data_IF_038067619248
#
_entry.id   IF_038067619248
#
_cell.length_a   1.000
_cell.length_b   1.000
_cell.length_c   1.000
_cell.angle_alpha   90.00
_cell.angle_beta   90.00
_cell.angle_gamma   90.00
#
_symmetry.space_group_name_H-M   'P 1'
#
loop_
_entity.id
_entity.type
_entity.pdbx_description
1 polymer ?
#
# COMPACT_ATOMS: atom_id res chain seq x y z
N UNK A 1 12.37 12.25 -8.37
CA UNK A 1 10.75 13.03 -8.03
C UNK A 1 9.91 11.93 -7.46
N UNK A 2 9.18 12.18 -6.27
CA UNK A 2 8.55 11.07 -5.47
C UNK A 2 6.55 11.47 -5.93
N UNK A 3 5.55 10.61 -5.81
CA UNK A 3 4.27 11.41 -5.74
C UNK A 3 3.40 9.82 -5.25
N UNK A 4 2.61 10.67 -4.14
CA UNK A 4 1.60 10.14 -3.82
C UNK A 4 0.43 9.45 -4.40
N UNK A 5 0.06 8.30 -4.32
CA UNK A 5 -1.26 7.75 -5.58
C UNK A 5 -1.94 7.14 -4.23
N UNK A 6 -3.37 7.30 -4.52
CA UNK A 6 -4.93 7.09 -3.95
C UNK A 6 -5.82 6.27 -4.77
N UNK A 7 -6.26 5.38 -4.89
CA UNK A 7 -7.42 5.19 -5.11
C UNK A 7 -8.64 5.85 -4.68
N UNK A 8 -9.81 6.13 -5.66
CA UNK A 8 -10.92 6.33 -5.03
C UNK A 8 -12.15 5.59 -5.44
N UNK A 9 -13.12 5.53 -4.68
CA UNK A 9 -13.77 4.45 -4.78
C UNK A 9 -14.79 4.25 -5.53
N UNK A 10 -14.90 5.22 -6.72
CA UNK A 10 -15.14 5.29 -7.94
C UNK A 10 -14.03 4.72 -9.35
N UNK A 11 -13.51 3.67 -8.27
CA UNK A 11 -12.44 3.61 -9.24
C UNK A 11 -11.21 3.90 -9.97
N UNK A 12 -11.23 5.37 -10.00
CA UNK A 12 -10.28 6.79 -10.25
C UNK A 12 -9.16 6.55 -9.12
N UNK A 13 -8.22 7.10 -9.76
CA UNK A 13 -7.10 7.82 -8.39
C UNK A 13 -6.50 9.08 -8.41
N UNK A 14 -5.89 9.34 -7.48
CA UNK A 14 -5.92 11.07 -7.23
C UNK A 14 -3.93 10.89 -6.96
N UNK A 15 -3.30 11.81 -7.38
CA UNK A 15 -1.99 12.04 -7.43
C UNK A 15 -1.41 13.08 -6.89
N UNK A 16 -0.18 12.96 -6.14
CA UNK A 16 0.32 14.24 -5.47
C UNK A 16 1.83 14.05 -5.78
N UNK A 17 2.02 15.25 -6.42
CA UNK A 17 4.24 15.02 -6.42
C UNK A 17 4.51 15.89 -4.78
N UNK A 18 5.67 15.18 -4.87
CA UNK A 18 6.16 15.31 -2.99
C UNK A 18 7.31 15.35 -3.17
N UNK A 19 7.97 16.55 -2.24
CA UNK A 19 9.15 16.73 -1.84
C UNK A 19 9.88 16.13 -1.32
N UNK A 20 11.29 15.92 -1.25
CA UNK A 20 11.91 14.87 -0.06
C UNK A 20 11.59 14.57 1.01
N UNK A 21 10.85 15.73 1.62
CA UNK A 21 10.60 15.30 2.84
C UNK A 21 8.74 15.01 3.10
N UNK A 22 8.13 14.41 1.96
CA UNK A 22 7.17 14.07 1.95
C UNK A 22 5.48 14.90 1.65
N UNK A 23 6.01 16.25 1.59
CA UNK A 23 5.17 17.46 1.72
C UNK A 23 4.75 17.29 0.27
N UNK A 24 3.25 18.12 0.06
CA UNK A 24 2.85 18.37 -1.46
C UNK A 24 3.19 19.40 -2.28
N UNK A 25 4.02 19.20 -3.65
CA UNK A 25 5.09 19.92 -4.06
C UNK A 25 4.52 20.56 -5.40
N UNK A 26 2.73 19.98 -5.63
CA UNK A 26 2.30 20.16 -6.42
C UNK A 26 0.67 20.30 -6.52
N UNK A 27 -0.14 20.53 -7.21
CA UNK A 27 -1.26 20.34 -7.31
C UNK A 27 -1.48 18.53 -7.76
N UNK A 28 -3.03 18.36 -6.87
CA UNK A 28 -3.99 17.03 -6.86
C UNK A 28 -3.92 16.90 -8.28
N UNK A 29 -3.48 15.69 -9.23
CA UNK A 29 -3.75 14.92 -10.55
C UNK A 29 -4.91 13.93 -10.16
N UNK A 30 -6.33 14.06 -10.81
CA UNK A 30 -7.11 13.29 -10.70
C UNK A 30 -6.83 12.10 -12.46
N UNK A 31 -7.21 11.19 -12.18
CA UNK A 31 -7.21 10.28 -13.24
C UNK A 31 -8.97 9.47 -13.21
N UNK A 32 -9.64 9.71 -14.19
CA UNK A 32 -11.02 8.85 -13.77
C UNK A 32 -10.76 7.75 -14.07
N UNK A 33 -12.07 6.78 -13.81
CA UNK A 33 -12.18 5.13 -13.52
C UNK A 33 -12.06 5.29 -15.66
N UNK A 34 -13.01 5.68 -16.27
CA UNK A 34 -12.61 5.71 -17.61
C UNK A 34 -11.85 5.86 -18.29
N UNK A 35 -10.52 6.79 -17.76
CA UNK A 35 -9.09 6.74 -18.35
C UNK A 35 -8.36 5.92 -17.98
N UNK A 36 -8.85 4.77 -16.79
CA UNK A 36 -8.03 3.59 -16.47
C UNK A 36 -7.25 3.84 -14.99
N UNK A 37 -7.91 4.70 -14.15
CA UNK A 37 -7.41 5.24 -12.81
C UNK A 37 -6.02 4.57 -12.38
N UNK A 38 -5.92 3.66 -11.45
CA UNK A 38 -4.30 3.87 -11.19
C UNK A 38 -3.64 3.37 -11.99
N UNK A 39 -4.06 2.41 -12.98
CA UNK A 39 -3.37 1.81 -13.66
C UNK A 39 -2.35 2.77 -14.99
N UNK A 40 -3.30 3.79 -15.01
CA UNK A 40 -3.21 4.72 -16.30
C UNK A 40 -1.81 5.89 -15.72
N UNK A 41 -2.93 5.83 -14.35
CA UNK A 41 -1.62 7.14 -13.76
C UNK A 41 -0.54 6.79 -13.48
N UNK A 42 -0.11 5.44 -13.44
CA UNK A 42 1.00 4.90 -13.24
C UNK A 42 1.99 4.85 -14.52
N UNK A 43 1.06 4.69 -15.18
CA UNK A 43 1.49 4.24 -16.82
C UNK A 43 2.11 5.51 -17.33
N UNK A 44 1.54 6.34 -17.60
CA UNK A 44 1.46 7.43 -18.34
C UNK A 44 2.40 8.55 -17.69
N UNK A 45 3.12 7.81 -16.53
CA UNK A 45 4.15 8.51 -15.43
C UNK A 45 5.98 7.83 -14.96
N UNK A 46 6.28 7.30 -16.33
CA UNK A 46 7.75 6.62 -16.28
C UNK A 46 8.88 7.20 -15.67
N UNK A 47 8.60 8.53 -15.53
CA UNK A 47 9.85 9.25 -14.87
C UNK A 47 9.52 9.35 -13.24
N UNK A 48 8.85 8.68 -12.81
CA UNK A 48 8.24 8.56 -11.02
C UNK A 48 9.66 7.84 -10.48
N UNK A 49 10.29 7.82 -9.98
CA UNK A 49 11.49 7.45 -9.41
C UNK A 49 10.76 6.39 -8.22
N UNK A 50 9.88 7.08 -6.93
CA UNK A 50 9.29 6.00 -6.22
C UNK A 50 7.78 6.89 -5.95
N UNK A 51 6.88 6.14 -6.32
CA UNK A 51 5.46 5.51 -5.82
C UNK A 51 5.26 5.90 -3.90
N UNK A 52 4.07 6.43 -3.61
CA UNK A 52 4.00 6.11 -1.98
C UNK A 52 2.55 5.77 -2.37
N UNK A 53 2.31 4.64 -1.85
CA UNK A 53 0.41 4.37 -1.64
C UNK A 53 0.28 3.79 -0.43
N UNK A 54 -0.85 3.83 0.00
CA UNK A 54 -1.54 2.74 0.94
C UNK A 54 -1.01 1.34 1.09
N UNK A 55 -1.50 0.66 0.00
CA UNK A 55 -0.99 -0.98 0.13
C UNK A 55 -0.15 -1.83 -0.79
N UNK A 56 0.41 -2.22 -0.63
CA UNK A 56 0.85 -3.01 -2.21
C UNK A 56 0.19 -3.95 -2.54
N UNK A 57 0.19 -4.78 -1.33
CA UNK A 57 -0.85 -6.37 -1.48
C UNK A 57 -2.19 -5.91 -2.36
N UNK A 58 -2.47 -4.35 -2.17
CA UNK A 58 -3.97 -4.11 -2.66
C UNK A 58 -3.97 -3.71 -4.23
N UNK A 59 -2.73 -2.98 -4.54
CA UNK A 59 -2.82 -1.81 -5.86
C UNK A 59 -1.64 -2.92 -7.03
N UNK A 60 -0.82 -3.53 -6.42
CA UNK A 60 0.29 -3.92 -7.06
C UNK A 60 0.09 -5.02 -8.45
N UNK A 61 -1.04 -6.14 -7.60
CA UNK A 61 -0.96 -7.17 -8.61
C UNK A 61 -2.11 -6.92 -9.56
N UNK A 62 -2.94 -5.62 -9.96
CA UNK A 62 -3.32 -5.44 -10.54
C UNK A 62 -2.90 -4.39 -11.37
N UNK A 63 -1.55 -3.40 -11.01
CA UNK A 63 -0.79 -2.76 -11.72
C UNK A 63 0.05 -4.00 -12.90
N UNK A 64 0.43 -5.05 -11.90
CA UNK A 64 1.42 -6.20 -12.36
C UNK A 64 0.36 -6.62 -13.79
N UNK A 65 -1.25 -7.27 -13.29
CA UNK A 65 -2.06 -7.74 -14.48
C UNK A 65 -2.37 -6.95 -15.53
N UNK A 66 -2.12 -5.58 -15.24
CA UNK A 66 -1.98 -4.59 -16.57
C UNK A 66 -0.96 -4.95 -17.61
N UNK A 67 0.69 -5.16 -17.36
CA UNK A 67 1.69 -4.98 -17.51
C UNK A 67 2.78 -3.83 -17.09
N UNK A 68 2.03 -3.19 -16.07
CA UNK A 68 3.04 -2.17 -15.65
C UNK A 68 3.47 -2.40 -14.34
N UNK A 69 5.19 -2.43 -14.86
CA UNK A 69 5.70 -2.57 -13.42
C UNK A 69 6.81 -0.89 -12.67
N UNK A 70 6.54 -1.68 -11.41
CA UNK A 70 6.87 -0.28 -10.58
C UNK A 70 8.39 -0.96 -9.33
N UNK A 71 9.27 -0.15 -9.61
CA UNK A 71 10.71 -0.26 -9.57
C UNK A 71 10.77 -0.17 -8.25
N UNK A 72 10.18 0.90 -8.02
CA UNK A 72 10.54 1.30 -6.28
C UNK A 72 9.07 1.89 -5.60
N UNK A 73 8.51 1.98 -4.67
CA UNK A 73 7.64 2.26 -4.04
C UNK A 73 7.82 2.61 -2.64
N UNK A 74 6.80 2.90 -1.98
CA UNK A 74 6.55 3.10 0.06
C UNK A 74 5.46 2.77 -0.18
N UNK A 75 5.56 1.41 0.65
CA UNK A 75 4.01 1.27 1.22
C UNK A 75 3.63 1.66 2.63
N UNK A 76 2.60 2.70 2.99
CA UNK A 76 2.33 3.02 4.44
C UNK A 76 2.00 2.12 5.21
N UNK A 77 1.09 1.31 5.01
CA UNK A 77 0.29 0.27 5.78
C UNK A 77 1.91 -0.76 6.38
N UNK A 78 3.13 -0.88 5.32
CA UNK A 78 4.17 -2.01 6.07
C UNK A 78 5.20 -1.14 6.78
N UNK A 79 5.16 0.34 6.44
CA UNK A 79 5.64 1.28 6.71
C UNK A 79 5.61 1.43 8.52
N UNK A 80 4.21 1.45 8.33
CA UNK A 80 3.18 1.48 10.16
C UNK A 80 3.53 0.21 10.99
N UNK A 81 3.67 -0.99 9.98
CA UNK A 81 3.67 -2.26 10.81
C UNK A 81 4.84 -2.33 11.45
N UNK A 82 6.30 -1.74 10.94
CA UNK A 82 7.42 -1.44 10.97
C UNK A 82 7.62 -0.88 12.14
N UNK A 83 7.12 0.43 12.20
CA UNK A 83 6.84 1.08 13.37
C UNK A 83 6.54 0.56 14.63
N UNK A 84 5.10 0.26 14.63
CA UNK A 84 4.38 -0.12 15.59
C UNK A 84 5.94 -1.90 16.09
N UNK A 85 5.98 -2.35 15.27
CA UNK A 85 6.72 -3.23 15.83
C UNK A 85 8.11 -3.24 16.40
N UNK A 86 8.89 -1.89 16.15
CA UNK A 86 10.10 -1.35 16.92
C UNK A 86 9.31 -0.40 17.93
N UNK A 87 8.34 -0.33 18.31
CA UNK A 87 7.59 0.45 19.07
C UNK A 87 6.86 -0.59 20.31
N UNK A 88 7.14 -1.95 20.23
CA UNK A 88 6.33 -3.18 20.99
C UNK A 88 5.10 -3.24 21.01
N UNK A 89 4.16 -2.60 19.67
CA UNK A 89 2.93 -2.65 19.13
C UNK A 89 2.72 -4.09 18.51
N UNK A 90 3.55 -4.83 18.23
CA UNK A 90 3.69 -5.74 17.03
C UNK A 90 1.78 -6.53 17.32
N UNK A 91 1.23 -6.40 15.91
CA UNK A 91 -0.31 -6.66 15.87
C UNK A 91 -1.23 -5.95 16.38
N UNK A 92 -1.16 -4.22 16.30
CA UNK A 92 -1.82 -3.36 16.34
C UNK A 92 -2.22 -2.83 14.86
N UNK A 93 -3.22 -2.18 15.13
CA UNK A 93 -3.94 -2.13 13.26
C UNK A 93 -2.92 -1.17 13.11
N UNK A 94 -3.04 -1.23 11.75
CA UNK A 94 -1.35 -0.62 10.73
C UNK A 94 -2.27 -0.13 9.44
N UNK A 95 -3.19 -0.14 9.31
CA UNK A 95 -4.08 0.34 8.18
C UNK A 95 -3.30 1.57 7.79
N UNK A 96 -3.69 2.42 6.65
CA UNK A 96 -3.44 3.79 6.50
C UNK A 96 -4.41 4.61 7.87
N UNK A 97 -5.77 4.23 7.84
CA UNK A 97 -6.30 5.12 8.63
C UNK A 97 -6.25 4.59 10.28
N UNK A 98 -6.05 3.58 10.70
CA UNK A 98 -5.02 3.73 12.03
C UNK A 98 -4.37 4.64 11.90
N UNK A 99 -3.20 4.39 11.46
CA UNK A 99 -2.31 5.42 11.09
C UNK A 99 -2.65 6.84 11.71
N UNK A 100 -3.24 7.22 10.56
CA UNK A 100 -3.78 8.70 10.49
C UNK A 100 -4.57 9.03 11.88
N UNK A 101 -5.14 8.20 12.43
CA UNK A 101 -5.83 8.29 13.85
C UNK A 101 -5.20 8.09 14.67
N UNK A 102 -4.14 7.32 15.16
CA UNK A 102 -2.80 7.41 15.94
C UNK A 102 -2.08 8.61 15.73
N UNK A 103 -1.68 9.00 14.39
CA UNK A 103 -0.73 10.24 14.57
C UNK A 103 -2.26 11.64 14.76
N UNK A 104 -2.90 11.39 14.90
CA UNK A 104 -4.07 12.49 15.38
C UNK A 104 -4.45 12.48 16.93
N UNK A 105 -4.01 11.47 17.30
CA UNK A 105 -4.30 11.09 18.79
C UNK A 105 -6.14 10.95 19.24
N UNK A 106 -6.92 9.97 18.26
CA UNK A 106 -8.12 9.61 17.71
C UNK A 106 -8.62 8.40 17.93
N UNK A 107 -9.58 7.79 18.32
CA UNK A 107 -9.76 6.04 18.36
C UNK A 107 -8.89 5.62 17.38
N UNK A 108 -8.54 5.08 17.55
CA UNK A 108 -8.01 3.67 16.13
C UNK A 108 -8.81 2.74 16.21
N UNK A 109 -9.30 2.90 14.51
CA UNK A 109 -10.34 1.88 14.09
C UNK A 109 -9.34 0.31 13.77
N UNK A 110 -10.42 -0.61 13.89
CA UNK A 110 -9.48 -1.91 14.02
C UNK A 110 -9.36 -1.86 12.19
N UNK A 111 -8.64 -2.84 11.68
CA UNK A 111 -8.10 -3.23 10.15
C UNK A 111 -9.14 -3.82 9.64
N UNK A 112 -9.33 -3.85 8.48
CA UNK A 112 -10.20 -4.52 7.73
C UNK A 112 -9.22 -5.84 7.71
N UNK A 113 -10.37 -7.44 7.37
CA UNK A 113 -10.33 -8.18 7.65
C UNK A 113 -9.20 -8.50 6.13
N UNK A 114 -7.92 -9.21 6.44
CA UNK A 114 -6.65 -9.33 4.92
C UNK A 114 -7.28 -10.14 4.59
N UNK A 115 -7.45 -9.71 2.90
CA UNK A 115 -7.92 -10.54 2.05
C UNK A 115 -7.66 -11.45 2.12
N UNK A 116 -7.56 -12.78 2.68
CA UNK A 116 -6.98 -13.99 2.63
C UNK A 116 -6.59 -14.23 1.08
N UNK A 117 -5.32 -13.75 0.32
CA UNK A 117 -4.89 -14.13 -1.17
C UNK A 117 -5.61 -15.56 -1.35
N UNK A 118 -7.01 -15.64 -2.09
CA UNK A 118 -7.50 -17.04 -2.94
C UNK A 118 -6.36 -18.10 -2.83
N UNK A 119 -6.23 -19.10 -1.67
CA UNK A 119 -5.31 -20.11 -1.65
C UNK A 119 -4.22 -20.34 -3.03
N UNK A 120 -3.22 -19.14 -2.76
CA UNK A 120 -1.84 -19.89 -3.97
C UNK A 120 -1.38 -21.09 -3.39
N UNK A 121 -1.53 -22.02 -4.10
CA UNK A 121 -0.85 -23.44 -3.76
C UNK A 121 0.31 -23.10 -3.53
N UNK A 122 0.67 -23.67 -1.60
CA UNK A 122 1.95 -23.58 -1.64
C UNK A 122 2.91 -24.27 -2.32
N UNK A 123 3.62 -23.59 -2.90
CA UNK A 123 5.09 -24.41 -4.00
C UNK A 123 5.57 -25.38 -3.37
N UNK A 124 5.57 -25.95 -2.06
CA UNK A 124 6.41 -26.98 -1.30
C UNK A 124 5.30 -27.67 -0.29
N UNK A 125 5.38 -28.65 -0.44
CA UNK A 125 4.83 -29.80 0.62
C UNK A 125 4.74 -29.11 2.57
N UNK A 126 3.70 -28.77 3.39
CA UNK A 126 4.22 -28.62 4.51
C UNK A 126 4.77 -30.03 5.15
N UNK A 127 6.06 -29.93 5.55
CA UNK A 127 6.58 -31.20 6.52
C UNK A 127 6.11 -31.37 7.53
N UNK A 128 5.65 -32.82 8.15
CA UNK A 128 5.27 -32.72 9.15
C UNK A 128 5.59 -31.97 10.33
N UNK A 129 4.92 -31.03 11.33
CA UNK A 129 5.32 -30.21 12.42
C UNK A 129 5.91 -31.05 13.31
N UNK A 130 7.51 -30.89 14.02
CA UNK A 130 8.13 -31.41 14.98
C UNK A 130 7.69 -30.76 16.04
N UNK A 131 7.59 -31.72 17.05
CA UNK A 131 7.14 -31.05 18.77
C UNK A 131 8.77 -30.55 19.07
N UNK A 132 8.41 -29.60 20.03
CA UNK A 132 9.85 -29.35 20.38
C UNK A 132 9.90 -30.20 21.10
N UNK A 133 11.33 -30.42 21.87
CA UNK A 133 11.70 -31.45 23.35
C UNK A 133 11.09 -30.65 24.23
N UNK A 134 10.53 -32.02 25.45
CA UNK A 134 10.03 -31.26 26.62
C UNK A 134 11.22 -31.38 27.71
#
# INVERSE_FOLDING_TARGET
>A
MRWALAETGDGGARLCPLDPAGRAAGPIVEVTAAAGGAVEAVRSRPEVERWVWRSTAELYPRLLAAGVRVERCYDLEAAEALLLGHEGRCGEPRSLTAAWARLRRLPVPEDPPVRAAETQPSLFEPGPVPLPPG
#
